data_IF_266420018300
#
_entry.id   IF_266420018300
#
_cell.length_a   1.000
_cell.length_b   1.000
_cell.length_c   1.000
_cell.angle_alpha   90.00
_cell.angle_beta   90.00
_cell.angle_gamma   90.00
#
_symmetry.space_group_name_H-M   'P 1'
#
loop_
_entity.id
_entity.type
_entity.pdbx_description
1 polymer ?
#
# COMPACT_ATOMS: atom_id res chain seq x y z
N UNK A 1 -30.21 7.47 -7.59
CA UNK A 1 -28.88 8.22 -6.84
C UNK A 1 -28.38 6.70 -6.13
N UNK A 2 -29.10 6.02 -5.98
CA UNK A 2 -28.39 4.67 -5.29
C UNK A 2 -27.08 3.98 -6.50
N UNK A 3 -28.16 4.04 -7.92
CA UNK A 3 -27.44 3.47 -9.25
C UNK A 3 -25.82 4.19 -9.30
N UNK A 4 -26.16 5.42 -9.16
CA UNK A 4 -25.06 6.90 -9.64
C UNK A 4 -23.80 6.14 -8.33
N UNK A 5 -24.09 5.94 -7.41
CA UNK A 5 -23.30 5.74 -5.80
C UNK A 5 -22.88 4.11 -5.75
N UNK A 6 -22.81 3.58 -6.74
CA UNK A 6 -22.69 1.92 -6.89
C UNK A 6 -21.93 1.92 -7.94
N UNK A 7 -22.06 3.17 -8.66
CA UNK A 7 -21.41 2.89 -10.20
C UNK A 7 -20.08 3.86 -9.91
N UNK A 8 -19.78 5.01 -8.87
CA UNK A 8 -18.61 5.31 -8.83
C UNK A 8 -18.17 4.08 -7.99
N UNK A 9 -18.51 3.55 -7.39
CA UNK A 9 -18.14 2.82 -6.08
C UNK A 9 -16.93 1.50 -6.59
N UNK A 10 -17.85 0.95 -7.93
CA UNK A 10 -17.08 0.04 -8.83
C UNK A 10 -15.54 0.83 -9.41
N UNK A 11 -15.92 2.01 -10.16
CA UNK A 11 -14.69 2.64 -10.39
C UNK A 11 -13.87 2.76 -9.80
N UNK A 12 -14.06 3.13 -8.56
CA UNK A 12 -13.06 3.29 -7.84
C UNK A 12 -12.50 1.79 -7.23
N UNK A 13 -12.85 0.51 -6.95
CA UNK A 13 -12.57 -0.87 -6.84
C UNK A 13 -11.58 -0.95 -7.86
N UNK A 14 -11.70 -0.81 -8.95
CA UNK A 14 -11.39 -0.92 -10.65
C UNK A 14 -10.11 -0.67 -10.51
N UNK A 15 -10.18 1.11 -10.09
CA UNK A 15 -9.06 1.96 -10.20
C UNK A 15 -8.14 1.16 -9.66
N UNK A 16 -8.46 1.28 -8.08
CA UNK A 16 -7.24 0.70 -7.29
C UNK A 16 -7.44 -0.55 -7.57
N UNK A 17 -7.95 -1.68 -7.99
CA UNK A 17 -7.81 -2.93 -8.43
C UNK A 17 -5.98 -3.14 -9.87
N UNK A 18 -6.62 -2.70 -10.88
CA UNK A 18 -5.97 -2.15 -11.67
C UNK A 18 -4.47 -1.32 -11.12
N UNK A 19 -4.38 -0.58 -9.99
CA UNK A 19 -3.52 -0.09 -9.48
C UNK A 19 -2.34 -1.34 -8.82
N UNK A 20 -3.06 -1.56 -8.15
CA UNK A 20 -2.37 -3.45 -7.36
C UNK A 20 -1.61 -4.45 -8.08
N UNK A 21 -2.73 -5.05 -9.21
CA UNK A 21 -2.41 -5.46 -10.33
C UNK A 21 -0.47 -4.60 -11.67
N UNK A 22 -0.67 -3.85 -11.90
CA UNK A 22 0.49 -2.71 -12.16
C UNK A 22 1.62 -2.85 -11.36
N UNK A 23 1.42 -2.76 -10.22
CA UNK A 23 2.53 -2.47 -8.96
C UNK A 23 3.00 -3.59 -8.76
N UNK A 24 2.26 -5.04 -8.41
CA UNK A 24 2.60 -6.25 -8.29
C UNK A 24 3.52 -6.93 -9.81
N UNK A 25 3.17 -6.14 -10.33
CA UNK A 25 4.19 -6.46 -11.74
C UNK A 25 5.31 -5.92 -11.53
N UNK A 26 5.44 -4.53 -11.46
CA UNK A 26 6.60 -3.76 -11.29
C UNK A 26 7.58 -4.15 -10.37
N UNK A 27 7.01 -4.33 -9.11
CA UNK A 27 7.42 -5.58 -7.66
C UNK A 27 8.41 -6.43 -8.47
N UNK A 28 7.64 -7.39 -8.94
CA UNK A 28 8.30 -8.88 -9.53
C UNK A 28 9.16 -8.00 -10.41
N UNK A 29 9.29 -7.71 -11.43
CA UNK A 29 10.19 -6.91 -12.06
C UNK A 29 11.60 -6.38 -11.18
N UNK A 30 11.13 -5.68 -10.48
CA UNK A 30 11.97 -5.28 -9.65
C UNK A 30 13.21 -6.54 -8.62
N UNK A 31 12.66 -7.24 -8.03
CA UNK A 31 12.76 -8.09 -6.93
C UNK A 31 13.10 -9.63 -8.21
N UNK A 32 13.85 -10.05 -8.81
CA UNK A 32 13.51 -10.97 -9.57
C UNK A 32 14.56 -12.01 -9.11
N UNK A 33 15.59 -11.39 -8.59
CA UNK A 33 16.75 -11.92 -7.77
C UNK A 33 16.90 -11.79 -6.10
N UNK A 34 16.23 -11.19 -5.95
CA UNK A 34 16.72 -11.08 -4.26
C UNK A 34 14.87 -10.28 -3.88
N UNK A 35 15.20 -10.17 -2.41
CA UNK A 35 14.07 -9.80 -1.14
C UNK A 35 14.47 -8.58 -0.94
N UNK A 36 13.92 -7.69 -2.15
CA UNK A 36 14.26 -6.34 -1.67
C UNK A 36 13.45 -5.56 -0.56
N UNK A 37 13.38 -5.62 0.76
CA UNK A 37 13.21 -5.27 1.71
C UNK A 37 12.70 -3.36 1.83
N UNK A 38 13.84 -2.76 1.00
CA UNK A 38 13.65 -1.32 1.36
C UNK A 38 12.44 -0.74 0.19
N UNK A 39 11.66 -1.78 -0.95
CA UNK A 39 10.30 -1.08 -1.45
C UNK A 39 9.35 -0.78 -0.34
N UNK A 40 9.25 -2.10 1.05
CA UNK A 40 8.08 -1.24 1.61
C UNK A 40 8.31 -0.16 2.25
N UNK A 41 9.38 0.65 3.05
CA UNK A 41 9.30 1.94 3.50
C UNK A 41 8.43 2.96 1.88
N UNK A 42 9.59 2.56 0.41
CA UNK A 42 8.65 3.54 -0.18
C UNK A 42 7.26 2.78 -0.33
N UNK A 43 6.66 1.71 -0.39
CA UNK A 43 5.47 1.68 -0.40
C UNK A 43 4.21 2.54 0.35
N UNK A 44 4.91 2.59 1.79
CA UNK A 44 4.16 3.46 2.82
C UNK A 44 4.28 5.12 2.43
N UNK A 45 5.17 5.45 2.04
CA UNK A 45 5.40 6.86 1.44
C UNK A 45 4.41 7.14 0.01
N UNK A 46 4.68 6.16 -1.03
CA UNK A 46 3.75 6.10 -1.90
C UNK A 46 1.64 6.04 -1.64
N UNK A 47 1.47 5.27 -0.65
CA UNK A 47 0.52 5.19 -0.43
C UNK A 47 0.17 7.00 0.50
N UNK A 48 0.62 7.45 1.55
CA UNK A 48 0.46 8.38 2.37
C UNK A 48 0.24 9.63 0.85
N UNK A 49 1.04 10.11 -0.20
CA UNK A 49 0.84 10.76 -1.38
C UNK A 49 -0.06 10.31 -1.92
N UNK A 50 -0.70 9.32 -2.41
CA UNK A 50 -1.82 8.79 -3.00
C UNK A 50 -2.77 9.04 -1.86
N UNK A 51 -2.95 8.93 -0.68
CA UNK A 51 -4.03 9.04 0.03
C UNK A 51 -4.66 10.99 -0.09
N UNK A 52 -3.53 11.55 0.31
CA UNK A 52 -3.49 12.71 0.20
C UNK A 52 -3.98 13.38 -1.01
N UNK A 53 -3.59 12.83 -2.20
CA UNK A 53 -4.09 12.95 -3.54
C UNK A 53 -5.23 13.26 -3.60
N UNK A 54 -6.38 11.93 -2.95
CA UNK A 54 -7.43 11.88 -3.34
C UNK A 54 -8.02 12.59 -2.49
N UNK A 55 -7.23 12.94 -0.79
CA UNK A 55 -7.90 13.57 -0.12
C UNK A 55 -7.98 15.22 -0.74
N UNK A 56 -7.89 15.81 -1.25
CA UNK A 56 -7.41 16.74 -2.10
C UNK A 56 -8.35 17.21 -3.81
N UNK A 57 -8.03 16.04 -4.38
CA UNK A 57 -8.98 16.03 -5.69
C UNK A 57 -10.27 15.71 -5.68
N UNK A 58 -10.82 16.43 -6.51
CA UNK A 58 -12.39 16.25 -6.84
C UNK A 58 -12.65 14.71 -7.58
N UNK A 59 -13.90 14.39 -7.43
CA UNK A 59 -14.67 13.09 -7.89
C UNK A 59 -14.35 13.00 -9.65
N UNK A 60 -13.24 12.72 -10.11
CA UNK A 60 -13.18 12.38 -11.58
C UNK A 60 -11.64 11.43 -12.05
N UNK A 61 -11.04 11.98 -13.15
CA UNK A 61 -10.06 11.27 -13.80
C UNK A 61 -8.83 11.13 -12.35
N UNK A 62 -8.97 11.73 -12.07
CA UNK A 62 -7.60 12.61 -11.05
C UNK A 62 -7.54 12.04 -9.87
N UNK A 63 -8.75 11.82 -9.59
CA UNK A 63 -8.81 10.71 -8.36
C UNK A 63 -8.61 9.35 -8.62
N UNK A 64 -9.57 8.96 -9.54
CA UNK A 64 -9.24 7.44 -9.99
C UNK A 64 -7.81 7.15 -10.23
N UNK A 65 -7.29 8.01 -10.45
CA UNK A 65 -5.74 7.78 -10.96
C UNK A 65 -5.03 8.06 -9.67
N UNK A 66 -5.36 9.00 -8.71
CA UNK A 66 -4.74 8.27 -7.37
C UNK A 66 -5.57 7.32 -6.40
N UNK A 67 -6.20 6.90 -6.89
CA UNK A 67 -6.68 5.54 -6.14
C UNK A 67 -5.94 3.77 -7.35
N UNK A 68 -5.54 4.78 -8.36
CA UNK A 68 -4.47 3.31 -9.40
C UNK A 68 -3.44 3.46 -8.30
N UNK A 69 -3.00 4.83 -8.39
CA UNK A 69 -1.63 4.85 -7.29
C UNK A 69 -1.35 4.31 -6.15
N UNK A 70 -2.40 4.76 -5.65
CA UNK A 70 -2.68 3.95 -4.03
C UNK A 70 -2.45 2.04 -3.84
N UNK A 71 -3.23 1.66 -4.90
CA UNK A 71 -3.18 0.28 -5.47
C UNK A 71 -1.80 -0.41 -5.73
N UNK A 72 -0.99 0.48 -6.72
CA UNK A 72 0.20 0.22 -6.77
C UNK A 72 1.43 0.65 -6.04
N UNK A 73 1.13 1.48 -4.74
CA UNK A 73 1.84 1.62 -3.54
C UNK A 73 1.38 0.75 -3.19
N UNK A 74 0.52 0.41 -2.64
CA UNK A 74 -0.06 -1.23 -1.42
C UNK A 74 0.63 -2.42 -2.14
N UNK A 75 0.85 -2.51 -3.01
CA UNK A 75 1.47 -3.58 -3.85
C UNK A 75 2.66 -3.42 -3.20
N UNK A 76 3.85 -2.72 -3.47
CA UNK A 76 4.90 -2.19 -3.02
C UNK A 76 4.95 -2.58 -1.71
N UNK A 77 4.30 -2.52 -1.19
CA UNK A 77 3.88 -2.46 0.58
C UNK A 77 3.97 -3.96 0.59
N UNK A 78 3.00 -4.67 0.26
CA UNK A 78 2.15 -6.01 0.51
C UNK A 78 3.25 -7.02 0.09
N UNK A 79 3.59 -6.97 -1.42
CA UNK A 79 4.41 -8.03 -1.74
C UNK A 79 5.92 -8.62 -1.13
N UNK A 80 6.76 -7.56 -1.02
CA UNK A 80 7.60 -7.95 -0.17
C UNK A 80 7.71 -8.10 1.12
N UNK A 81 6.52 -7.78 1.89
CA UNK A 81 6.09 -8.51 3.35
C UNK A 81 5.60 -9.92 3.08
N UNK A 82 5.01 -10.00 2.10
CA UNK A 82 4.59 -11.80 2.16
C UNK A 82 5.61 -12.94 1.60
N UNK A 83 6.30 -12.45 0.78
CA UNK A 83 7.74 -12.81 -0.06
C UNK A 83 8.70 -13.19 1.20
N UNK A 84 8.98 -12.15 2.03
CA UNK A 84 10.03 -12.13 3.57
C UNK A 84 9.27 -13.11 4.25
N UNK A 85 7.94 -13.42 4.61
CA UNK A 85 7.07 -14.32 5.61
C UNK A 85 7.19 -15.83 4.76
N UNK A 86 7.53 -16.12 3.86
CA UNK A 86 7.26 -16.96 3.08
C UNK A 86 8.94 -17.59 3.05
N UNK A 87 9.63 -16.68 2.85
CA UNK A 87 11.22 -16.84 2.60
C UNK A 87 11.38 -17.83 3.93
N UNK A 88 11.31 -17.01 5.39
CA UNK A 88 11.90 -17.04 6.54
C UNK A 88 11.07 -17.93 7.22
N UNK A 89 9.88 -18.69 6.66
CA UNK A 89 8.95 -19.37 7.37
C UNK A 89 9.89 -21.30 7.52
N UNK A 90 9.85 -21.98 8.31
CA UNK A 90 10.11 -23.07 8.27
C UNK A 90 9.37 -24.10 7.38
N UNK A 91 10.15 -24.44 5.80
CA UNK A 91 9.65 -25.39 5.14
C UNK A 91 8.08 -26.21 5.62
N UNK A 92 8.46 -26.93 7.21
CA UNK A 92 7.75 -27.37 7.73
C UNK A 92 6.23 -27.08 7.89
N UNK A 93 6.17 -25.78 8.30
CA UNK A 93 5.64 -24.73 9.36
C UNK A 93 5.08 -23.32 8.19
N UNK A 94 5.76 -23.60 7.38
CA UNK A 94 4.95 -22.16 6.18
C UNK A 94 3.61 -21.95 6.18
N UNK A 95 2.57 -23.10 5.49
CA UNK A 95 1.48 -22.97 5.67
C UNK A 95 0.42 -22.56 7.23
N UNK A 96 1.22 -22.60 8.29
CA UNK A 96 0.89 -22.47 9.34
C UNK A 96 0.95 -21.17 9.72
N UNK A 97 2.76 -20.12 9.39
CA UNK A 97 2.50 -19.21 9.54
C UNK A 97 1.91 -17.77 8.37
N UNK A 98 1.45 -18.67 7.03
CA UNK A 98 0.68 -17.67 6.54
C UNK A 98 -0.64 -17.81 6.66
N UNK A 99 -1.26 -18.93 7.38
CA UNK A 99 -2.80 -18.93 7.58
C UNK A 99 -2.70 -17.56 9.08
N UNK A 100 -1.91 -17.67 10.17
CA UNK A 100 -1.49 -16.95 11.14
C UNK A 100 -1.62 -15.37 10.79
N UNK A 101 -0.98 -15.13 9.61
CA UNK A 101 -0.83 -14.30 8.97
C UNK A 101 -2.08 -13.42 8.18
N UNK A 102 -2.35 -14.08 7.55
CA UNK A 102 -4.08 -13.88 6.97
C UNK A 102 -5.14 -13.85 8.12
N UNK A 103 -5.11 -14.65 9.12
CA UNK A 103 -5.94 -14.22 10.21
C UNK A 103 -6.06 -12.73 10.45
N UNK A 104 -4.77 -12.60 11.01
CA UNK A 104 -4.33 -11.09 11.81
C UNK A 104 -4.86 -10.45 10.33
N UNK A 105 -4.83 -10.22 9.26
CA UNK A 105 -4.89 -9.56 7.95
C UNK A 105 -6.42 -9.58 7.66
N UNK A 106 -7.55 -10.58 8.34
CA UNK A 106 -9.03 -10.97 8.33
C UNK A 106 -9.28 -9.79 9.65
N UNK A 107 -9.01 -9.95 10.80
CA UNK A 107 -9.39 -9.30 11.90
C UNK A 107 -8.84 -7.65 11.92
N UNK A 108 -7.85 -7.56 11.44
CA UNK A 108 -7.53 -5.87 10.85
C UNK A 108 -8.45 -5.20 10.19
N UNK A 109 -8.59 -6.04 9.19
CA UNK A 109 -9.66 -5.59 7.92
C UNK A 109 -11.11 -5.56 8.65
N UNK A 110 -11.30 -6.09 9.36
CA UNK A 110 -12.95 -6.34 10.27
C UNK A 110 -12.70 -5.30 11.02
N UNK A 111 -11.42 -5.13 11.93
CA UNK A 111 -11.34 -3.77 13.05
C UNK A 111 -11.38 -2.58 12.47
N UNK A 112 -10.99 -2.03 10.74
CA UNK A 112 -10.71 -1.17 9.85
C UNK A 112 -11.94 -0.87 9.40
N UNK A 113 -13.03 -1.70 9.12
CA UNK A 113 -14.51 -1.52 8.95
C UNK A 113 -14.97 -0.98 9.99
N UNK A 114 -14.87 -1.35 11.43
CA UNK A 114 -15.50 -1.21 12.07
C UNK A 114 -15.49 0.36 12.91
N UNK A 115 -14.02 0.51 13.14
CA UNK A 115 -13.69 1.59 13.45
C UNK A 115 -14.17 2.54 12.20
N UNK A 116 -14.22 2.58 10.81
CA UNK A 116 -14.83 3.59 9.68
C UNK A 116 -16.08 3.71 9.72
N UNK A 117 -17.07 3.10 10.43
CA UNK A 117 -18.32 2.82 10.90
C UNK A 117 -18.64 4.20 12.02
N UNK A 118 -17.56 3.51 12.97
CA UNK A 118 -17.38 4.55 14.23
C UNK A 118 -17.34 5.94 13.96
N UNK A 119 -16.10 6.32 12.83
CA UNK A 119 -15.79 7.41 12.43
C UNK A 119 -17.25 7.96 11.55
N UNK A 120 -18.09 7.98 10.66
CA UNK A 120 -19.02 8.01 9.97
C UNK A 120 -20.37 8.61 11.00
N UNK A 121 -20.06 7.16 11.45
CA UNK A 121 -21.90 7.60 12.36
C UNK A 121 -21.77 7.87 13.20
N UNK A 122 -20.63 7.86 14.22
CA UNK A 122 -20.32 8.57 15.94
C UNK A 122 -20.15 9.29 16.37
N UNK A 123 -18.59 9.44 14.76
CA UNK A 123 -18.07 11.13 14.92
C UNK A 123 -18.48 12.00 13.92
N UNK A 124 -19.61 11.69 13.00
CA UNK A 124 -19.59 12.29 11.99
C UNK A 124 -18.39 13.51 11.31
N UNK A 125 -17.60 12.49 10.81
CA UNK A 125 -16.57 12.74 10.43
C UNK A 125 -16.89 12.30 8.67
N UNK A 126 -16.42 13.39 8.08
CA UNK A 126 -16.80 13.43 6.58
C UNK A 126 -15.86 12.66 5.93
N UNK A 127 -16.38 11.80 4.49
CA UNK A 127 -15.22 10.56 4.19
C UNK A 127 -13.81 11.70 3.77
N UNK A 128 -13.43 13.19 3.38
CA UNK A 128 -12.49 13.69 3.45
C UNK A 128 -11.51 13.57 4.58
N UNK A 129 -12.13 13.94 5.74
CA UNK A 129 -11.71 13.80 7.04
C UNK A 129 -10.90 12.83 7.70
N UNK A 130 -11.98 11.23 7.64
CA UNK A 130 -11.27 9.60 7.13
C UNK A 130 -9.88 9.77 6.45
N UNK A 131 -9.98 10.61 5.15
CA UNK A 131 -8.45 10.25 4.42
C UNK A 131 -7.73 11.06 4.87
N UNK A 132 -7.90 11.67 5.60
CA UNK A 132 -6.70 12.54 6.32
C UNK A 132 -6.32 11.73 7.50
N UNK A 133 -6.96 11.39 8.20
CA UNK A 133 -7.16 10.00 9.25
C UNK A 133 -5.72 9.06 8.86
N UNK A 134 -6.24 8.42 7.70
CA UNK A 134 -5.79 7.72 7.67
C UNK A 134 -4.26 8.21 6.44
N UNK A 135 -3.95 9.38 5.53
CA UNK A 135 -2.65 9.95 6.07
C UNK A 135 -1.79 10.20 6.85
N UNK A 136 -2.30 10.52 8.39
CA UNK A 136 -1.86 10.52 9.26
C UNK A 136 -0.93 8.96 9.72
N UNK A 137 -1.83 8.17 9.70
CA UNK A 137 -1.36 6.76 10.02
C UNK A 137 -0.49 6.00 8.91
N UNK A 138 -0.81 6.46 7.75
CA UNK A 138 0.43 6.47 6.74
C UNK A 138 1.94 6.91 7.07
N UNK A 139 1.69 8.19 7.40
CA UNK A 139 2.80 9.11 7.44
C UNK A 139 3.22 8.53 8.60
N UNK A 140 3.01 8.27 9.82
CA UNK A 140 3.49 7.47 11.43
C UNK A 140 3.94 6.25 10.90
N UNK A 141 3.20 5.26 10.18
CA UNK A 141 3.81 4.12 9.82
C UNK A 141 5.47 3.89 9.01
N UNK A 142 5.53 5.24 8.08
CA UNK A 142 6.32 5.40 7.19
C UNK A 142 7.48 5.72 7.82
N UNK A 143 7.21 6.38 8.75
CA UNK A 143 8.26 7.13 9.72
C UNK A 143 9.07 5.89 10.89
N UNK A 144 8.31 4.21 11.03
CA UNK A 144 8.65 3.49 11.72
C UNK A 144 9.56 2.66 11.24
N UNK A 145 8.56 2.54 9.96
CA UNK A 145 9.54 1.90 9.05
C UNK A 145 10.69 2.34 7.99
N UNK A 146 11.38 3.22 8.14
CA UNK A 146 12.48 3.70 7.81
C UNK A 146 13.29 3.66 8.70
N UNK A 147 12.58 3.88 10.32
CA UNK A 147 13.42 3.74 11.72
C UNK A 147 13.93 2.30 11.75
N UNK A 148 12.90 1.36 11.87
CA UNK A 148 13.42 0.00 11.73
C UNK A 148 14.04 -0.72 10.90
N UNK A 149 14.46 -0.23 8.95
CA UNK A 149 15.08 -1.03 7.88
C UNK A 149 15.73 0.33 7.82
N UNK A 150 16.88 1.00 7.78
CA UNK A 150 17.48 2.22 7.40
C UNK A 150 18.54 1.74 6.17
N UNK A 151 19.30 0.50 6.71
CA UNK A 151 19.97 0.29 5.70
C UNK A 151 19.75 -0.46 4.55
N UNK A 152 18.47 -1.15 4.26
CA UNK A 152 17.33 -1.66 3.44
C UNK A 152 16.81 -0.40 2.20
N UNK A 153 16.36 0.77 3.31
CA UNK A 153 15.71 1.69 2.75
C UNK A 153 16.51 2.78 1.48
N UNK A 154 18.05 3.28 2.24
CA UNK A 154 19.07 3.31 1.86
C UNK A 154 20.03 3.15 0.70
N UNK A 155 20.13 1.74 0.49
CA UNK A 155 20.87 0.62 -0.50
C UNK A 155 18.93 1.14 -1.85
N UNK A 156 17.95 0.70 -1.58
CA UNK A 156 17.00 1.06 -2.57
C UNK A 156 17.26 2.30 -2.89
N UNK A 157 17.51 3.57 -2.50
CA UNK A 157 17.14 5.02 -2.87
C UNK A 157 18.90 4.98 -3.14
N UNK A 158 19.22 4.54 -3.16
CA UNK A 158 20.92 4.45 -4.23
C UNK A 158 20.75 3.89 -5.57
N UNK A 159 20.12 2.70 -5.29
CA UNK A 159 20.35 1.46 -6.70
C UNK A 159 19.40 2.57 -7.80
N UNK A 160 18.11 2.93 -7.14
CA UNK A 160 17.20 3.74 -7.88
C UNK A 160 17.79 4.86 -8.31
N UNK A 161 18.21 5.50 -7.61
CA UNK A 161 19.27 7.25 -7.86
C UNK A 161 20.17 6.30 -9.23
N UNK A 162 21.37 5.61 -8.60
CA UNK A 162 22.36 5.42 -10.17
C UNK A 162 21.58 4.56 -11.14
N UNK A 163 20.96 4.04 -11.13
CA UNK A 163 20.04 3.43 -12.36
C UNK A 163 19.73 4.98 -12.69
N UNK A 164 18.51 5.82 -12.27
CA UNK A 164 18.54 6.65 -13.44
C UNK A 164 19.51 7.61 -13.72
N UNK A 165 20.45 8.20 -12.68
CA UNK A 165 21.32 9.11 -13.30
C UNK A 165 22.56 8.29 -14.01
N UNK A 166 23.03 7.58 -14.10
CA UNK A 166 24.38 6.60 -14.79
C UNK A 166 23.69 5.60 -15.51
N UNK A 167 22.70 5.34 -15.73
CA UNK A 167 22.45 4.31 -17.04
C UNK A 167 23.38 3.15 -17.12
N UNK A 168 24.19 2.95 -16.10
CA UNK A 168 24.44 1.61 -15.29
C UNK A 168 23.49 0.21 -15.37
N UNK A 169 24.13 -0.43 -16.81
CA UNK A 169 23.85 -1.98 -16.56
C UNK A 169 24.56 -2.24 -15.69
N UNK A 170 23.87 -2.97 -14.78
CA UNK A 170 24.23 -4.16 -13.79
C UNK A 170 23.22 -5.31 -13.60
#
# INVERSE_FOLDING_TARGET
>A
RSATAAAVASYCLAATGLGIALGSVFVAMISSNRLELGLVPLGVIGMAISIALAALLPLGSWFYAALALLGATSAMFLVPQNAFLQDKADPARRGRVLSASNLINSAAAIFANVAQYALEEGANISSRGQLWILFIACVVTAFFCIRLLPSHFVRILLKIFMRFFYRLRI
#
